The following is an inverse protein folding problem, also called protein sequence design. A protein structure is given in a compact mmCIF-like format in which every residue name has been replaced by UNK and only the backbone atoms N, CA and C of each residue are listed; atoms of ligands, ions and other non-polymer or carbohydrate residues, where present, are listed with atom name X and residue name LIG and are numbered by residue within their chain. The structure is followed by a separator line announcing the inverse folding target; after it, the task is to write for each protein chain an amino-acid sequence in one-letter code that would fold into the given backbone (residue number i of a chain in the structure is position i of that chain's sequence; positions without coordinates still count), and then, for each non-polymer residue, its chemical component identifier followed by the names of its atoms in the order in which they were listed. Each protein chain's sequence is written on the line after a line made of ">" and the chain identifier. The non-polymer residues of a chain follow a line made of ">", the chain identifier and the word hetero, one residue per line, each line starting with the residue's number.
data_IF_121048648020
#
_entry.id   IF_121048648020
#
_cell.length_a   1.000
_cell.length_b   1.000
_cell.length_c   1.000
_cell.angle_alpha   90.00
_cell.angle_beta   90.00
_cell.angle_gamma   90.00
#
_symmetry.space_group_name_H-M   'P 1'
#
loop_
_entity.id
_entity.type
_entity.pdbx_description
1 polymer ?
#
# COMPACT_ATOMS: atom_id res chain seq x y z
N UNK A 1 11.34 -7.65 -17.75
CA UNK A 1 12.25 -7.22 -16.23
C UNK A 1 11.29 -7.77 -15.31
N UNK A 2 12.23 -7.97 -14.51
CA UNK A 2 12.14 -8.17 -12.56
C UNK A 2 11.29 -7.11 -11.78
N UNK A 3 11.36 -5.57 -12.87
CA UNK A 3 11.02 -4.93 -11.91
C UNK A 3 9.65 -4.58 -12.51
N UNK A 4 8.88 -4.91 -13.49
CA UNK A 4 7.69 -5.17 -13.96
C UNK A 4 6.79 -6.37 -13.30
N UNK A 5 7.51 -7.35 -13.02
CA UNK A 5 6.65 -8.61 -12.45
C UNK A 5 6.65 -8.05 -11.12
N UNK A 6 7.31 -7.53 -10.39
CA UNK A 6 7.76 -7.13 -9.17
C UNK A 6 6.06 -5.96 -9.38
N UNK A 7 6.28 -5.05 -9.86
CA UNK A 7 5.00 -3.58 -10.54
C UNK A 7 3.58 -4.55 -10.25
N UNK A 8 3.51 -5.51 -11.13
CA UNK A 8 2.41 -6.14 -11.26
C UNK A 8 1.95 -6.89 -10.07
N UNK A 9 2.93 -7.59 -9.18
CA UNK A 9 2.34 -8.25 -7.96
C UNK A 9 1.92 -7.07 -6.66
N UNK A 10 2.70 -5.97 -7.13
CA UNK A 10 2.63 -4.58 -5.97
C UNK A 10 1.29 -4.35 -6.48
N UNK A 11 0.53 -4.02 -7.37
CA UNK A 11 -0.77 -3.74 -8.20
C UNK A 11 -1.59 -4.57 -7.69
N UNK A 12 -1.57 -5.56 -7.30
CA UNK A 12 -2.47 -6.64 -7.18
C UNK A 12 -2.35 -7.19 -5.24
N UNK A 13 -1.69 -6.97 -4.81
CA UNK A 13 -1.18 -7.40 -3.26
C UNK A 13 -1.53 -6.40 -2.38
N UNK A 14 -1.20 -4.98 -2.75
CA UNK A 14 -1.24 -3.63 -2.00
C UNK A 14 -2.65 -3.27 -1.63
N UNK A 15 -3.78 -3.44 -2.66
CA UNK A 15 -5.04 -3.31 -2.40
C UNK A 15 -5.96 -4.36 -1.70
N UNK A 16 -5.29 -5.57 -1.62
CA UNK A 16 -5.59 -7.05 -1.03
C UNK A 16 -5.17 -6.47 0.76
N UNK A 17 -3.82 -6.40 0.46
CA UNK A 17 -3.17 -6.23 2.27
C UNK A 17 -3.96 -5.06 2.73
N UNK A 18 -4.40 -3.66 2.07
CA UNK A 18 -5.08 -2.70 2.50
C UNK A 18 -6.54 -3.15 3.01
N UNK A 19 -7.19 -3.84 1.96
CA UNK A 19 -8.72 -4.12 2.13
C UNK A 19 -8.56 -5.42 3.44
N UNK A 20 -7.40 -6.17 3.80
CA UNK A 20 -7.36 -6.78 5.13
C UNK A 20 -7.15 -6.07 6.30
N UNK A 21 -6.97 -5.07 6.10
CA UNK A 21 -5.98 -4.22 7.19
C UNK A 21 -7.72 -3.15 7.75
N UNK A 22 -8.39 -2.98 6.68
CA UNK A 22 -9.63 -1.90 7.07
C UNK A 22 -10.21 -2.33 8.58
N UNK A 23 -10.78 -4.03 8.69
CA UNK A 23 -11.60 -4.40 9.67
C UNK A 23 -10.61 -4.28 10.95
N UNK A 24 -9.85 -4.31 11.34
CA UNK A 24 -8.53 -4.08 12.16
C UNK A 24 -8.23 -2.60 12.72
N UNK A 25 -8.34 -1.74 11.53
CA UNK A 25 -7.68 -0.39 11.68
C UNK A 25 -9.39 0.38 12.13
N UNK A 26 -10.26 -0.49 11.91
CA UNK A 26 -12.28 0.05 12.37
C UNK A 26 -11.89 -0.17 13.70
N UNK A 27 -11.27 -1.02 14.29
CA UNK A 27 -11.74 -1.91 15.62
C UNK A 27 -10.82 -1.05 16.34
N UNK A 28 -9.39 -0.25 16.01
CA UNK A 28 -8.54 -0.15 16.95
C UNK A 28 -7.80 1.27 16.78
N UNK A 29 -6.74 1.69 15.80
CA UNK A 29 -6.56 2.67 15.77
C UNK A 29 -7.09 3.73 14.81
N UNK A 30 -7.92 3.41 13.64
CA UNK A 30 -8.64 4.18 13.56
C UNK A 30 -8.30 4.17 11.87
N UNK A 31 -9.27 4.48 10.86
CA UNK A 31 -8.72 4.33 9.18
C UNK A 31 -7.55 5.19 8.89
N UNK A 32 -7.36 6.70 9.63
CA UNK A 32 -6.48 7.35 9.46
C UNK A 32 -4.36 6.93 9.57
N UNK A 33 -4.77 5.98 11.01
CA UNK A 33 -3.20 5.05 11.10
C UNK A 33 -3.27 4.29 9.98
N UNK A 34 -4.17 3.57 9.49
CA UNK A 34 -3.80 2.90 7.95
C UNK A 34 -3.29 3.76 7.15
N UNK A 35 -3.83 4.40 6.81
CA UNK A 35 -3.79 5.33 5.14
C UNK A 35 -2.29 6.20 5.45
N UNK A 36 -1.52 6.55 6.82
CA UNK A 36 -0.45 6.71 7.06
C UNK A 36 0.67 5.82 7.01
N UNK A 37 0.36 4.92 6.86
CA UNK A 37 1.05 3.22 7.02
C UNK A 37 1.43 3.03 5.57
N UNK A 38 0.15 3.27 4.78
CA UNK A 38 -0.17 3.18 3.49
C UNK A 38 0.73 3.94 2.69
N UNK A 39 0.73 5.36 3.29
CA UNK A 39 1.38 6.44 2.53
C UNK A 39 3.22 5.48 2.64
N UNK A 40 3.72 5.19 3.76
CA UNK A 40 4.66 5.21 4.02
C UNK A 40 5.44 4.23 3.30
N UNK A 41 4.53 3.01 2.87
CA UNK A 41 4.83 1.87 2.05
C UNK A 41 5.34 2.44 0.40
N UNK A 42 4.54 3.60 -0.15
CA UNK A 42 4.25 4.03 -1.60
C UNK A 42 5.53 4.82 -1.51
N UNK A 43 6.38 5.35 -0.46
CA UNK A 43 7.22 6.53 -0.45
C UNK A 43 8.90 5.36 -0.64
N UNK A 44 8.56 4.11 0.24
CA UNK A 44 9.32 3.17 -0.03
C UNK A 44 9.55 2.22 -0.78
N UNK A 45 8.02 1.97 -1.47
CA UNK A 45 8.11 1.44 -2.81
C UNK A 45 9.07 2.31 -4.40
N UNK A 46 8.43 3.63 -3.94
CA UNK A 46 8.89 4.61 -5.16
C UNK A 46 10.50 4.54 -5.14
N UNK A 47 10.94 4.86 -3.90
CA UNK A 47 12.91 4.37 -3.11
C UNK A 47 12.96 3.30 -4.65
N UNK A 48 12.33 2.40 -4.55
CA UNK A 48 13.13 0.75 -5.15
C UNK A 48 12.62 0.98 -6.93
N UNK A 49 11.89 2.59 -7.10
CA UNK A 49 11.48 2.99 -8.64
C UNK A 49 9.95 2.12 -9.22
N UNK A 50 9.45 1.20 -8.26
CA UNK A 50 8.13 0.69 -8.32
C UNK A 50 6.82 1.78 -7.80
N UNK A 51 5.98 1.84 -8.34
CA UNK A 51 4.85 2.53 -7.92
C UNK A 51 3.36 1.83 -7.11
N UNK A 52 3.03 2.58 -6.22
CA UNK A 52 1.94 1.55 -5.71
C UNK A 52 0.23 3.18 -6.18
N UNK A 53 -0.84 2.09 -5.51
CA UNK A 53 -1.83 2.84 -5.70
C UNK A 53 -2.14 3.83 -4.74
N UNK A 54 -1.18 4.08 -3.77
CA UNK A 54 -1.72 4.62 -2.65
C UNK A 54 -2.23 6.43 -2.59
N UNK A 55 -2.92 6.69 -2.01
CA UNK A 55 -4.11 7.48 -1.93
C UNK A 55 -3.55 8.73 -2.84
N UNK A 56 -4.07 9.62 -3.55
CA UNK A 56 -4.40 10.57 -4.75
C UNK A 56 -3.66 11.82 -2.96
N UNK A 57 -2.27 12.64 -3.32
CA UNK A 57 -2.50 13.27 -2.55
C UNK A 57 -3.38 14.65 -2.79
#
# INVERSE_FOLDING_TARGET
>A
DNRERIQAWVDIWEPRAYAALQPLAEAATGQAALDEVRAALAVRLQKLGLRSQGVPV
#
